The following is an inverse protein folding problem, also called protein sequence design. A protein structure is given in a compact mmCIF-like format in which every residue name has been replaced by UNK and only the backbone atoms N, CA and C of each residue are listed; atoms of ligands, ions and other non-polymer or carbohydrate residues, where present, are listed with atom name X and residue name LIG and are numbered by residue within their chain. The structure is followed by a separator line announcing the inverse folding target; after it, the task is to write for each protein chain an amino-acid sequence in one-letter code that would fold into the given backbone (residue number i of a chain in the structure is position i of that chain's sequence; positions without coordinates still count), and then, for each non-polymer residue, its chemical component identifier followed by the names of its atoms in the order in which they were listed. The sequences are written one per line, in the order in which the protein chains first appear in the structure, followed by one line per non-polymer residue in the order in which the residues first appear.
data_IF_877490095320
#
_entry.id   IF_877490095320
#
_cell.length_a   1.000
_cell.length_b   1.000
_cell.length_c   1.000
_cell.angle_alpha   90.00
_cell.angle_beta   90.00
_cell.angle_gamma   90.00
#
_symmetry.space_group_name_H-M   'P 1'
#
loop_
_entity.id
_entity.type
_entity.pdbx_description
1 polymer ?
#
# COMPACT_ATOMS: atom_id res chain seq x y z
N UNK A 1 -64.75 40.81 -51.05
CA UNK A 1 -63.59 40.90 -50.42
C UNK A 1 -63.48 40.10 -48.68
N UNK A 2 -62.66 39.32 -48.93
CA UNK A 2 -62.79 38.16 -47.18
C UNK A 2 -61.58 38.70 -47.14
N UNK A 3 -62.02 38.82 -45.45
CA UNK A 3 -61.12 38.74 -44.39
C UNK A 3 -60.88 37.81 -43.63
N UNK A 4 -59.42 37.56 -43.48
CA UNK A 4 -59.54 35.70 -42.97
C UNK A 4 -59.05 36.51 -41.38
N UNK A 5 -59.59 35.21 -40.60
CA UNK A 5 -59.68 35.03 -39.00
C UNK A 5 -57.76 35.35 -38.87
N UNK A 6 -57.66 35.73 -37.90
CA UNK A 6 -56.18 35.90 -37.39
C UNK A 6 -56.85 34.37 -35.98
N UNK A 7 -56.25 33.33 -36.27
CA UNK A 7 -55.96 32.02 -35.37
C UNK A 7 -54.75 32.27 -34.97
N UNK A 8 -54.63 33.01 -33.55
CA UNK A 8 -53.89 33.41 -32.79
C UNK A 8 -54.08 32.37 -31.21
N UNK A 9 -54.39 31.06 -31.86
CA UNK A 9 -53.74 29.74 -31.18
C UNK A 9 -52.66 29.39 -30.56
N UNK A 10 -51.64 29.70 -29.49
CA UNK A 10 -50.77 28.81 -29.12
C UNK A 10 -50.68 29.52 -27.86
N UNK A 11 -51.01 28.24 -26.82
CA UNK A 11 -51.06 27.81 -25.49
C UNK A 11 -49.62 28.21 -24.97
N UNK A 12 -48.77 28.96 -24.14
CA UNK A 12 -47.98 29.09 -23.71
C UNK A 12 -48.01 28.53 -22.30
N UNK A 13 -48.61 26.98 -22.15
CA UNK A 13 -49.49 26.39 -21.27
C UNK A 13 -48.70 25.03 -21.34
N UNK A 14 -48.19 24.02 -22.47
CA UNK A 14 -48.11 22.96 -22.81
C UNK A 14 -46.21 22.75 -22.32
N UNK A 15 -45.62 23.13 -21.74
CA UNK A 15 -44.30 22.36 -21.35
C UNK A 15 -44.05 22.34 -20.08
N UNK A 16 -44.88 22.95 -18.57
CA UNK A 16 -43.86 23.26 -17.25
C UNK A 16 -44.53 21.83 -17.10
N UNK A 17 -45.41 20.66 -17.34
CA UNK A 17 -45.59 19.76 -16.55
C UNK A 17 -44.57 18.72 -17.06
N UNK A 18 -43.86 18.78 -18.51
CA UNK A 18 -42.33 17.91 -19.16
C UNK A 18 -41.54 18.27 -18.43
N UNK A 19 -40.89 19.62 -17.87
CA UNK A 19 -40.00 20.14 -17.86
C UNK A 19 -39.50 19.50 -15.82
N UNK A 20 -40.94 19.43 -15.36
CA UNK A 20 -40.74 19.13 -14.22
C UNK A 20 -40.96 17.39 -14.00
N UNK A 21 -41.35 16.76 -14.86
CA UNK A 21 -40.98 15.27 -14.68
C UNK A 21 -40.19 14.54 -15.25
N UNK A 22 -39.36 15.57 -16.29
CA UNK A 22 -37.69 15.70 -16.84
C UNK A 22 -36.59 15.79 -15.52
N UNK A 23 -37.17 17.06 -14.57
CA UNK A 23 -35.83 17.11 -13.83
C UNK A 23 -36.21 16.44 -12.79
N UNK A 24 -37.64 15.24 -12.56
CA UNK A 24 -37.32 14.43 -11.45
C UNK A 24 -36.35 12.90 -11.87
N UNK A 25 -37.00 12.54 -13.46
CA UNK A 25 -36.39 11.54 -14.01
C UNK A 25 -34.59 11.87 -14.23
N UNK A 26 -34.10 13.24 -14.27
CA UNK A 26 -32.53 13.77 -14.30
C UNK A 26 -32.30 13.71 -12.98
N UNK A 27 -32.76 13.25 -11.87
CA UNK A 27 -32.83 13.63 -10.26
C UNK A 27 -32.46 12.40 -10.11
N UNK A 28 -33.52 11.20 -10.49
CA UNK A 28 -33.34 9.58 -10.36
C UNK A 28 -32.28 9.12 -11.23
N UNK A 29 -32.06 9.84 -11.96
CA UNK A 29 -30.71 8.83 -13.09
C UNK A 29 -29.41 9.29 -12.37
N UNK A 30 -29.41 11.10 -11.38
CA UNK A 30 -28.15 10.88 -10.82
C UNK A 30 -28.13 10.26 -9.62
N UNK A 31 -29.36 9.90 -8.85
CA UNK A 31 -28.97 9.40 -7.34
C UNK A 31 -29.02 7.61 -7.85
N UNK A 32 -29.25 7.02 -8.61
CA UNK A 32 -29.16 6.16 -9.06
C UNK A 32 -27.64 5.80 -9.56
N UNK A 33 -27.15 6.75 -10.63
CA UNK A 33 -25.83 6.72 -10.39
C UNK A 33 -24.75 6.93 -9.31
N UNK A 34 -25.31 7.70 -8.39
CA UNK A 34 -24.59 7.77 -7.25
C UNK A 34 -24.60 6.57 -6.38
N UNK A 35 -25.55 6.10 -6.15
CA UNK A 35 -25.67 4.41 -5.60
C UNK A 35 -24.62 3.78 -6.08
N UNK A 36 -24.73 3.91 -7.55
CA UNK A 36 -23.86 2.24 -8.39
C UNK A 36 -22.67 2.85 -8.17
N UNK A 37 -22.11 4.55 -8.17
CA UNK A 37 -20.48 4.34 -8.11
C UNK A 37 -20.11 4.29 -6.47
N UNK A 38 -21.33 4.34 -5.42
CA UNK A 38 -21.36 4.26 -3.86
C UNK A 38 -21.10 2.62 -3.80
N UNK A 39 -21.48 2.29 -4.21
CA UNK A 39 -21.53 0.24 -4.45
C UNK A 39 -20.10 -0.01 -4.94
N UNK A 40 -20.06 0.24 -6.05
CA UNK A 40 -18.43 0.19 -7.14
C UNK A 40 -17.00 -0.03 -5.73
N UNK A 41 -16.97 1.18 -5.57
CA UNK A 41 -16.40 1.87 -4.13
C UNK A 41 -16.16 1.29 -3.34
N UNK A 42 -17.40 1.05 -2.63
CA UNK A 42 -16.73 0.07 -1.64
C UNK A 42 -16.75 -1.37 -1.97
N UNK A 43 -17.03 -1.95 -2.79
CA UNK A 43 -16.51 -3.65 -3.50
C UNK A 43 -15.26 -3.28 -3.48
N UNK A 44 -14.72 -2.37 -4.15
CA UNK A 44 -13.42 -1.49 -4.46
C UNK A 44 -12.23 -1.83 -3.33
N UNK A 45 -12.72 -0.82 -2.25
CA UNK A 45 -12.47 -0.68 -0.74
C UNK A 45 -12.25 -2.01 -0.14
N UNK A 46 -13.16 -3.18 -0.36
CA UNK A 46 -13.35 -4.76 0.42
C UNK A 46 -12.10 -5.50 0.05
N UNK A 47 -12.19 -5.23 -1.56
CA UNK A 47 -11.37 -5.95 -2.26
C UNK A 47 -9.78 -5.35 -2.06
N UNK A 48 -9.11 -4.15 -1.92
CA UNK A 48 -8.20 -3.75 -1.34
C UNK A 48 -7.97 -4.08 -0.07
N UNK A 49 -9.45 -4.32 1.04
CA UNK A 49 -8.85 -4.37 2.15
C UNK A 49 -8.86 -5.97 2.53
N UNK A 50 -8.88 -6.70 1.42
CA UNK A 50 -7.98 -7.98 1.77
C UNK A 50 -6.67 -7.72 1.20
N UNK A 51 -6.01 -6.94 0.79
CA UNK A 51 -4.64 -7.09 0.29
C UNK A 51 -4.26 -6.19 1.57
N UNK A 52 -4.66 -5.44 2.20
CA UNK A 52 -3.96 -4.64 3.35
C UNK A 52 -4.61 -5.81 4.59
N UNK A 53 -5.10 -6.46 4.72
CA UNK A 53 -5.00 -7.42 5.83
C UNK A 53 -3.94 -8.80 5.71
N UNK A 54 -4.02 -8.68 4.37
CA UNK A 54 -2.70 -10.09 3.88
C UNK A 54 -1.77 -9.62 4.53
N UNK A 55 -1.17 -8.32 4.06
CA UNK A 55 -0.10 -7.66 4.29
C UNK A 55 0.48 -7.84 5.34
N UNK A 56 -0.60 -6.73 6.53
CA UNK A 56 -0.18 -6.99 7.92
C UNK A 56 -0.33 -8.05 8.52
N UNK A 57 -0.98 -9.22 8.14
CA UNK A 57 -0.57 -10.81 8.55
C UNK A 57 0.61 -10.69 8.75
N UNK A 58 1.57 -10.48 7.41
CA UNK A 58 2.77 -10.74 6.71
C UNK A 58 2.71 -11.94 5.61
N UNK A 59 1.36 -12.18 5.06
CA UNK A 59 1.40 -12.94 4.26
C UNK A 59 1.33 -12.22 2.78
N UNK A 60 2.53 -12.61 2.25
CA UNK A 60 2.78 -11.89 0.96
C UNK A 60 2.47 -12.74 -0.13
N UNK A 61 2.48 -13.78 0.30
CA UNK A 61 1.48 -15.01 -0.95
C UNK A 61 0.37 -14.71 -1.24
N UNK A 62 -0.98 -14.89 -0.05
CA UNK A 62 -1.94 -14.25 -0.22
C UNK A 62 -2.30 -12.29 -0.62
N UNK A 63 -1.43 -12.08 -0.06
CA UNK A 63 -1.54 -10.38 -0.49
C UNK A 63 -1.06 -10.02 -2.29
N UNK A 64 -0.25 -10.86 -2.42
CA UNK A 64 -0.03 -11.20 -4.55
C UNK A 64 -1.05 -11.62 -4.88
N UNK A 65 -1.73 -12.59 -4.51
CA UNK A 65 -2.73 -13.29 -4.71
C UNK A 65 -4.21 -12.54 -4.90
N UNK A 66 -4.54 -11.99 -3.99
CA UNK A 66 -4.93 -10.83 -3.84
C UNK A 66 -5.21 -10.18 -4.52
N UNK A 67 -4.19 -9.04 -4.77
CA UNK A 67 -3.47 -8.18 -5.61
C UNK A 67 -3.69 -8.61 -7.09
N UNK A 68 -3.36 -9.69 -7.57
CA UNK A 68 -4.09 -10.40 -8.59
C UNK A 68 -5.43 -10.33 -8.91
N UNK A 69 -6.27 -10.62 -7.81
CA UNK A 69 -7.85 -10.32 -8.46
C UNK A 69 -8.24 -9.22 -8.37
N UNK A 70 -7.86 -8.22 -7.41
CA UNK A 70 -7.90 -6.69 -7.49
C UNK A 70 -7.85 -6.30 -9.09
N UNK A 71 -6.56 -6.88 -9.85
CA UNK A 71 -5.97 -5.83 -10.63
C UNK A 71 -7.13 -6.30 -11.74
N UNK A 72 -7.45 -7.73 -11.76
CA UNK A 72 -8.21 -8.53 -13.08
C UNK A 72 -9.81 -7.67 -12.95
N UNK A 73 -10.13 -7.51 -11.58
CA UNK A 73 -11.83 -6.97 -11.65
C UNK A 73 -12.07 -5.20 -11.65
N UNK A 74 -10.89 -4.53 -10.97
CA UNK A 74 -10.46 -3.25 -10.91
C UNK A 74 -9.87 -2.58 -11.98
N UNK A 75 -8.91 -3.00 -12.60
CA UNK A 75 -7.37 -2.45 -12.77
C UNK A 75 -6.25 -2.20 -12.04
N UNK A 76 -5.94 -1.33 -12.40
CA UNK A 76 -4.75 -0.11 -11.04
C UNK A 76 -5.07 -0.20 -9.94
N UNK A 77 -4.38 0.35 -9.11
CA UNK A 77 -4.47 0.48 -7.69
C UNK A 77 -4.47 2.49 -7.85
N UNK A 78 -5.44 2.85 -7.49
CA UNK A 78 -5.49 4.13 -7.01
C UNK A 78 -4.80 5.00 -6.60
N UNK A 79 -4.98 6.24 -6.25
CA UNK A 79 -3.59 7.45 -5.70
C UNK A 79 -3.93 7.29 -4.41
N UNK A 80 -4.92 6.82 -3.81
CA UNK A 80 -5.26 6.53 -2.40
C UNK A 80 -4.72 5.12 -1.79
N UNK A 81 -4.65 4.20 -2.45
CA UNK A 81 -4.17 2.90 -2.38
C UNK A 81 -3.15 2.78 -2.58
N UNK A 82 -2.44 3.39 -3.16
CA UNK A 82 -0.79 4.25 -3.80
C UNK A 82 -0.15 4.44 -2.90
N UNK A 83 -0.77 5.57 -2.11
CA UNK A 83 -0.41 6.29 -1.11
C UNK A 83 -0.28 5.26 0.31
N UNK A 84 -1.08 4.47 0.19
CA UNK A 84 -1.32 3.26 1.73
C UNK A 84 0.06 2.46 1.24
N UNK A 85 0.29 2.31 0.29
CA UNK A 85 1.45 1.45 -0.19
C UNK A 85 2.53 1.54 -0.08
N UNK A 86 2.72 3.02 -0.38
CA UNK A 86 3.72 3.71 -0.20
C UNK A 86 3.94 4.45 1.62
N UNK A 87 2.94 4.19 1.98
CA UNK A 87 3.05 4.73 3.54
C UNK A 87 3.64 3.17 3.85
N UNK A 88 3.59 2.21 3.57
CA UNK A 88 3.19 0.65 4.42
C UNK A 88 4.64 0.20 4.26
N UNK A 89 5.06 0.52 2.35
CA UNK A 89 6.96 0.65 2.10
C UNK A 89 8.00 1.42 3.35
N UNK A 90 7.57 2.42 3.03
CA UNK A 90 7.77 3.31 4.37
C UNK A 90 8.00 2.66 5.92
N UNK A 91 6.96 2.31 6.20
CA UNK A 91 6.74 1.95 7.78
C UNK A 91 8.25 0.39 7.56
N UNK A 92 7.96 -0.57 6.99
CA UNK A 92 8.87 -1.64 6.73
C UNK A 92 10.46 -0.94 6.06
N UNK A 93 11.14 0.16 5.82
CA UNK A 93 11.84 1.05 5.64
C UNK A 93 12.59 1.11 6.79
N UNK A 94 11.92 2.03 7.82
CA UNK A 94 11.99 2.40 9.57
C UNK A 94 12.52 1.06 10.16
N UNK A 95 11.60 0.14 10.01
CA UNK A 95 11.77 -1.48 11.21
C UNK A 95 13.23 -1.42 10.18
N UNK A 96 13.67 -1.62 9.42
CA UNK A 96 14.58 -2.36 8.94
C UNK A 96 16.17 -1.36 9.37
N UNK A 97 15.90 0.13 9.17
CA UNK A 97 17.18 1.17 10.24
C UNK A 97 16.90 0.56 11.09
N UNK A 98 16.04 0.75 12.31
CA UNK A 98 15.93 0.58 13.74
C UNK A 98 16.48 -0.84 14.28
N UNK A 99 16.39 -1.69 13.36
CA UNK A 99 17.52 -3.27 13.47
C UNK A 99 18.93 -3.00 12.87
N UNK A 100 19.22 -2.19 11.97
CA UNK A 100 20.63 -1.98 11.20
C UNK A 100 21.07 -0.85 12.61
N UNK A 101 20.80 -0.05 13.17
CA UNK A 101 21.10 0.80 13.79
C UNK A 101 21.43 0.16 15.30
N UNK A 102 20.37 -0.49 16.08
CA UNK A 102 20.33 -1.71 17.33
C UNK A 102 21.88 -2.23 16.82
N UNK A 103 21.77 -3.24 15.66
CA UNK A 103 22.84 -3.94 15.66
C UNK A 103 23.91 -3.00 15.65
N UNK A 104 24.35 -1.93 15.25
CA UNK A 104 25.43 -1.22 15.08
C UNK A 104 25.86 -0.88 16.47
N UNK A 105 24.77 -0.27 17.92
CA UNK A 105 25.27 0.15 18.51
C UNK A 105 26.37 -0.67 19.41
N UNK A 106 25.21 -2.46 19.44
CA UNK A 106 25.84 -3.55 20.08
C UNK A 106 27.07 -3.64 19.30
N UNK A 107 27.48 -3.80 18.03
CA UNK A 107 28.83 -3.85 17.56
C UNK A 107 29.89 -3.16 18.18
N UNK A 108 29.23 -1.74 18.19
CA UNK A 108 30.27 -0.71 18.77
C UNK A 108 30.85 -1.08 20.54
N UNK A 109 29.68 -1.26 20.85
CA UNK A 109 30.15 -1.28 22.26
C UNK A 109 31.16 -2.91 22.68
N UNK A 110 30.78 -3.75 21.79
CA UNK A 110 31.45 -5.12 21.63
C UNK A 110 33.38 -4.77 21.19
N UNK A 111 33.00 -3.61 20.21
CA UNK A 111 34.45 -3.23 19.35
C UNK A 111 35.46 -2.24 21.10
N UNK A 112 34.36 -1.67 21.42
CA UNK A 112 34.85 -1.33 22.44
C UNK A 112 35.21 -1.87 23.80
N UNK A 113 34.44 -3.06 24.08
CA UNK A 113 35.40 -4.07 24.90
C UNK A 113 36.98 -4.59 24.47
N UNK A 114 36.67 -5.37 23.12
CA UNK A 114 37.45 -5.87 22.53
C UNK A 114 39.04 -5.04 22.45
N UNK A 115 38.81 -3.76 22.40
CA UNK A 115 40.20 -2.54 22.50
C UNK A 115 40.30 -2.58 24.07
N UNK A 116 39.79 -2.26 24.91
CA UNK A 116 40.07 -2.40 26.58
C UNK A 116 40.79 -3.67 26.44
N UNK A 117 40.35 -4.82 26.30
CA UNK A 117 41.30 -6.18 26.62
C UNK A 117 42.17 -5.99 25.86
N UNK A 118 42.61 -5.52 24.39
CA UNK A 118 43.54 -5.83 23.38
C UNK A 118 44.37 -4.45 24.58
N UNK A 119 43.94 -3.36 24.53
CA UNK A 119 45.29 -2.30 25.17
C UNK A 119 45.74 -2.09 26.44
N UNK A 120 44.66 -2.26 27.44
CA UNK A 120 44.68 -2.51 28.35
C UNK A 120 44.67 -3.15 29.49
N UNK A 121 44.50 -4.55 28.84
CA UNK A 121 44.99 -5.70 30.00
C UNK A 121 45.78 -6.32 29.27
N UNK A 122 46.41 -5.69 28.04
CA UNK A 122 47.07 -6.54 27.07
C UNK A 122 47.26 -8.14 26.73
N UNK A 123 46.25 -8.20 26.57
CA UNK A 123 45.70 -9.75 25.65
C UNK A 123 45.82 -9.18 24.04
N UNK A 124 46.35 -10.69 24.12
CA UNK A 124 47.19 -10.79 22.40
C UNK A 124 45.77 -10.64 21.62
N UNK A 125 45.94 -9.51 20.11
CA UNK A 125 44.60 -9.31 19.41
C UNK A 125 44.48 -10.74 18.79
N UNK A 126 44.84 -11.77 18.76
CA UNK A 126 44.23 -13.20 18.42
C UNK A 126 43.66 -13.44 18.96
N UNK A 127 43.98 -13.89 20.22
CA UNK A 127 42.65 -14.16 21.32
C UNK A 127 41.78 -13.19 21.75
N UNK A 128 41.78 -11.96 21.80
CA UNK A 128 40.70 -11.00 21.50
C UNK A 128 39.82 -10.99 20.18
N UNK A 129 40.71 -11.16 19.02
CA UNK A 129 39.59 -11.40 17.79
C UNK A 129 38.75 -12.71 17.72
N UNK A 130 39.43 -13.80 18.16
CA UNK A 130 38.47 -14.91 18.13
C UNK A 130 37.46 -14.98 19.48
N UNK A 131 37.55 -14.85 20.64
CA UNK A 131 37.12 -14.83 21.48
C UNK A 131 35.51 -13.43 20.84
N UNK A 132 35.82 -12.19 20.67
CA UNK A 132 34.84 -11.44 19.88
C UNK A 132 33.75 -12.32 18.74
N UNK A 133 34.45 -12.92 18.28
CA UNK A 133 34.09 -13.49 16.82
C UNK A 133 32.93 -14.47 17.36
N UNK A 134 33.57 -15.30 18.37
CA UNK A 134 32.75 -16.56 19.19
C UNK A 134 31.61 -15.40 19.91
N UNK A 135 31.90 -14.78 20.91
CA UNK A 135 30.41 -13.67 21.38
C UNK A 135 29.70 -13.25 20.43
N UNK A 136 30.11 -12.73 19.26
CA UNK A 136 29.51 -11.73 17.89
C UNK A 136 28.09 -12.93 17.58
N UNK A 137 29.01 -14.12 17.28
CA UNK A 137 27.76 -15.22 16.86
C UNK A 137 26.76 -15.99 18.18
N UNK A 138 27.36 -15.19 19.28
CA UNK A 138 26.53 -16.32 20.08
C UNK A 138 25.62 -15.70 20.86
N UNK A 139 25.68 -14.48 20.46
CA UNK A 139 24.80 -12.75 20.71
C UNK A 139 23.32 -12.81 20.75
N UNK A 140 22.83 -13.30 21.34
CA UNK A 140 20.67 -13.78 21.07
C UNK A 140 20.61 -12.27 20.35
N UNK A 141 20.75 -11.26 21.10
CA UNK A 141 21.15 -9.55 20.75
C UNK A 141 21.00 -9.12 19.29
N UNK A 142 22.37 -9.52 18.94
CA UNK A 142 22.97 -9.17 17.71
C UNK A 142 22.23 -10.19 16.89
N UNK A 143 22.21 -11.48 17.33
CA UNK A 143 21.39 -12.64 15.96
C UNK A 143 19.54 -11.89 16.14
N UNK A 144 19.22 -11.21 17.06
CA UNK A 144 17.80 -10.93 16.87
C UNK A 144 17.70 -9.61 15.89
N UNK A 145 18.70 -8.78 15.92
CA UNK A 145 18.48 -7.45 14.86
C UNK A 145 19.15 -8.32 13.36
N UNK A 146 20.26 -8.71 13.38
CA UNK A 146 20.32 -9.48 11.91
C UNK A 146 19.16 -10.44 11.55
N UNK A 147 18.65 -11.20 12.27
CA UNK A 147 17.28 -11.81 11.45
C UNK A 147 16.28 -10.91 11.32
N UNK A 148 15.83 -10.09 11.89
CA UNK A 148 15.24 -8.47 12.39
C UNK A 148 15.31 -7.57 10.46
N UNK A 149 16.47 -7.43 10.36
CA UNK A 149 16.78 -7.17 8.96
C UNK A 149 16.28 -8.20 7.84
N UNK A 150 16.94 -9.15 8.20
CA UNK A 150 16.42 -10.19 6.70
C UNK A 150 15.17 -10.62 6.75
N UNK A 151 14.31 -10.54 8.05
CA UNK A 151 13.02 -10.72 7.88
C UNK A 151 12.45 -9.24 6.92
N UNK A 152 12.82 -8.01 7.52
CA UNK A 152 12.16 -7.01 6.75
C UNK A 152 12.68 -7.04 5.25
N UNK A 153 14.00 -7.48 5.13
CA UNK A 153 13.97 -6.36 3.57
C UNK A 153 13.34 -7.57 2.98
N UNK A 154 13.60 -9.05 3.15
CA UNK A 154 12.71 -9.76 2.49
C UNK A 154 10.99 -8.86 2.64
N UNK A 155 10.41 -8.83 3.36
CA UNK A 155 8.81 -7.94 2.93
C UNK A 155 8.85 -6.93 2.18
N UNK A 156 10.19 -6.46 2.35
CA UNK A 156 10.08 -5.22 1.32
C UNK A 156 10.47 -5.41 0.12
N UNK A 157 11.11 -6.77 -0.38
CA UNK A 157 11.26 -7.31 -2.00
C UNK A 157 9.85 -7.48 -1.99
N UNK A 158 9.19 -8.41 -1.53
CA UNK A 158 7.66 -8.86 -1.80
C UNK A 158 7.07 -8.00 -2.06
N UNK A 159 7.14 -6.58 -1.00
CA UNK A 159 6.15 -5.81 -1.43
C UNK A 159 6.42 -4.81 -2.89
N UNK A 160 7.81 -4.52 -3.12
CA UNK A 160 7.94 -4.11 -4.07
C UNK A 160 7.22 -4.59 -5.77
N UNK A 161 7.52 -6.16 -6.07
CA UNK A 161 6.39 -7.21 -6.35
C UNK A 161 4.69 -6.71 -6.02
N UNK A 162 4.28 -6.60 -5.42
CA UNK A 162 2.81 -6.32 -5.10
C UNK A 162 2.58 -4.85 -6.13
N UNK A 163 3.57 -3.69 -5.39
CA UNK A 163 3.55 -2.44 -5.59
C UNK A 163 3.66 -2.32 -7.56
N UNK A 164 4.69 -3.26 -7.88
CA UNK A 164 4.90 -3.13 -9.19
C UNK A 164 3.36 -3.48 -10.21
N UNK A 165 3.36 -4.61 -9.70
CA UNK A 165 1.92 -5.75 -10.28
C UNK A 165 0.33 -4.56 -10.00
N UNK A 166 0.68 -4.03 -8.93
CA UNK A 166 -0.54 -2.78 -8.58
C UNK A 166 -0.79 -1.59 -10.02
N UNK A 167 0.68 -1.30 -10.23
CA UNK A 167 0.84 -0.24 -11.67
C UNK A 167 0.72 -1.05 -13.02
N UNK A 168 1.25 -2.00 -12.98
CA UNK A 168 1.76 -2.11 -14.34
C UNK A 168 0.03 -1.95 -14.86
N UNK A 169 0.36 -1.47 -16.59
CA UNK A 169 -0.97 -1.51 -17.19
C UNK A 169 -0.14 -1.85 -18.77
N UNK A 170 0.08 -3.42 -18.92
CA UNK A 170 -0.25 -3.43 -20.31
C UNK A 170 -0.27 -5.29 -20.59
N UNK A 171 -1.47 -5.25 -21.50
CA UNK A 171 -1.93 -6.50 -21.86
C UNK A 171 -0.72 -7.36 -22.70
N UNK A 172 -1.10 -8.92 -21.98
CA UNK A 172 -0.59 -9.56 -22.21
C UNK A 172 -1.48 -10.55 -23.09
N UNK A 173 -2.07 -9.85 -24.00
CA UNK A 173 -2.67 -10.16 -24.77
C UNK A 173 -2.60 -9.02 -25.95
N UNK A 174 -1.10 -9.02 -26.32
CA UNK A 174 -1.50 -8.89 -28.11
C UNK A 174 -1.25 -10.04 -29.14
#
# INVERSE_FOLDING_TARGET
MRRVASLSGASLRASIFSLRRFQRLRKVIQDVKNQLTAKQVSKRDEAFGKVRTALQSDDYWTAALEMSRFEKLYGHVNNAEMAWLVNYQQHIHENIKEHARAAAVLSKEQARNDFRDWLNLGIPVEVVAAQSSTSFQNSAEIQTHLLGIKAWTRRAGCLSVIIEKGKQAESIWK
#
